data_IF_489860799926
#
_entry.id   IF_489860799926
#
_cell.length_a   1.000
_cell.length_b   1.000
_cell.length_c   1.000
_cell.angle_alpha   90.00
_cell.angle_beta   90.00
_cell.angle_gamma   90.00
#
_symmetry.space_group_name_H-M   'P 1'
#
loop_
_entity.id
_entity.type
_entity.pdbx_description
1 polymer ?
#
# COMPACT_ATOMS: atom_id res chain seq x y z
N UNK A 1 -37.35 -18.27 1.64
CA UNK A 1 -38.35 -18.07 0.25
C UNK A 1 -38.39 -16.43 0.58
N UNK A 2 -39.10 -16.33 1.41
CA UNK A 2 -39.51 -14.85 1.46
C UNK A 2 -38.22 -13.86 1.12
N UNK A 3 -37.12 -13.95 1.92
CA UNK A 3 -36.02 -13.15 1.63
C UNK A 3 -35.12 -13.42 0.18
N UNK A 4 -35.58 -14.33 -0.49
CA UNK A 4 -34.76 -14.73 -1.45
C UNK A 4 -35.34 -14.35 -2.69
N UNK A 5 -37.06 -14.37 -2.23
CA UNK A 5 -37.67 -13.29 -3.05
C UNK A 5 -37.64 -11.74 -3.41
N UNK A 6 -37.43 -11.28 -1.88
CA UNK A 6 -36.75 -9.92 -1.82
C UNK A 6 -35.19 -9.63 -1.98
N UNK A 7 -34.32 -10.54 -2.49
CA UNK A 7 -33.20 -10.40 -3.51
C UNK A 7 -32.73 -10.49 -4.18
N UNK A 8 -33.98 -10.77 -5.50
CA UNK A 8 -34.02 -11.45 -6.59
C UNK A 8 -34.58 -9.78 -7.27
N UNK A 9 -33.51 -9.51 -7.93
CA UNK A 9 -33.63 -8.51 -8.83
C UNK A 9 -35.33 -8.55 -9.95
N UNK A 10 -35.46 -9.24 -10.03
CA UNK A 10 -36.44 -9.72 -11.03
C UNK A 10 -38.01 -9.89 -10.66
N UNK A 11 -37.48 -9.62 -9.30
CA UNK A 11 -38.84 -9.58 -8.45
C UNK A 11 -40.56 -8.69 -8.81
N UNK A 12 -41.24 -8.72 -9.23
CA UNK A 12 -42.01 -7.93 -9.64
C UNK A 12 -42.49 -6.77 -8.87
N UNK A 13 -43.03 -5.52 -9.17
CA UNK A 13 -43.22 -4.79 -7.96
C UNK A 13 -44.54 -5.06 -7.14
N UNK A 14 -45.56 -5.06 -7.83
CA UNK A 14 -47.03 -6.19 -6.68
C UNK A 14 -46.28 -7.30 -5.90
N UNK A 15 -45.39 -7.76 -5.93
CA UNK A 15 -44.41 -9.01 -5.10
C UNK A 15 -44.16 -8.46 -3.75
N UNK A 16 -43.35 -7.23 -4.42
CA UNK A 16 -42.32 -6.35 -3.34
C UNK A 16 -43.16 -5.75 -2.68
N UNK A 17 -44.38 -4.88 -3.46
CA UNK A 17 -44.76 -4.66 -2.14
C UNK A 17 -45.57 -5.22 -1.36
N UNK A 18 -46.41 -6.54 -1.89
CA UNK A 18 -46.97 -8.00 -0.78
C UNK A 18 -45.53 -8.39 0.54
N UNK A 19 -44.30 -8.01 -0.26
CA UNK A 19 -43.80 -8.68 0.60
C UNK A 19 -43.11 -7.08 2.23
N UNK A 20 -43.27 -6.28 1.55
CA UNK A 20 -43.29 -5.26 2.45
C UNK A 20 -44.56 -5.16 3.67
N UNK A 21 -45.45 -5.96 3.16
CA UNK A 21 -47.02 -6.36 4.15
C UNK A 21 -46.70 -7.55 5.00
N UNK A 22 -46.43 -8.39 4.04
CA UNK A 22 -46.58 -9.67 5.04
C UNK A 22 -45.19 -10.32 5.18
N UNK A 23 -44.22 -9.80 4.94
CA UNK A 23 -42.50 -9.99 5.34
C UNK A 23 -42.40 -10.22 7.00
N UNK A 24 -41.41 -10.81 7.40
CA UNK A 24 -40.84 -10.97 8.47
C UNK A 24 -39.94 -9.48 8.77
N UNK A 25 -39.41 -9.06 9.85
CA UNK A 25 -38.73 -8.29 10.29
C UNK A 25 -37.08 -8.03 9.17
N UNK A 26 -36.81 -9.21 8.93
CA UNK A 26 -35.61 -9.29 8.39
C UNK A 26 -36.12 -8.66 6.70
N UNK A 27 -36.60 -9.56 6.21
CA UNK A 27 -37.41 -9.51 4.56
C UNK A 27 -37.62 -7.71 4.52
N UNK A 28 -38.30 -7.09 5.29
CA UNK A 28 -38.90 -5.60 5.50
C UNK A 28 -37.66 -4.59 6.15
N UNK A 29 -36.93 -5.12 6.47
CA UNK A 29 -35.81 -4.51 6.58
C UNK A 29 -34.46 -4.32 5.55
N UNK A 30 -34.74 -5.89 4.90
CA UNK A 30 -33.92 -5.76 3.48
C UNK A 30 -34.38 -4.60 2.54
N UNK A 31 -36.31 -4.87 2.23
CA UNK A 31 -36.60 -4.23 1.52
C UNK A 31 -36.03 -2.76 1.77
N UNK A 32 -36.37 -2.37 2.83
CA UNK A 32 -36.09 -0.66 2.97
C UNK A 32 -34.40 -0.09 2.74
N UNK A 33 -33.58 -1.23 2.59
CA UNK A 33 -31.98 -1.17 2.32
C UNK A 33 -32.53 -1.13 0.76
N UNK A 34 -33.12 -1.50 -0.01
CA UNK A 34 -33.11 -1.41 -1.72
C UNK A 34 -33.17 0.05 -2.35
N UNK A 35 -32.50 -0.72 -3.59
CA UNK A 35 -32.28 0.67 -4.34
C UNK A 35 -33.51 0.92 -5.16
N UNK A 36 -34.35 -0.04 -5.07
CA UNK A 36 -35.37 -0.41 -5.78
C UNK A 36 -36.70 -0.30 -5.21
N UNK A 37 -37.40 0.45 -4.76
CA UNK A 37 -38.46 0.66 -4.00
C UNK A 37 -39.60 1.56 -4.74
N UNK A 38 -40.88 0.73 -5.05
CA UNK A 38 -41.63 1.82 -5.76
C UNK A 38 -42.61 3.13 -4.63
N UNK A 39 -43.30 3.91 -4.80
CA UNK A 39 -43.73 4.48 -4.23
C UNK A 39 -44.79 3.82 -3.44
N UNK A 40 -45.47 3.22 -3.42
CA UNK A 40 -46.22 2.28 -2.68
C UNK A 40 -45.73 1.69 -1.59
N UNK A 41 -44.48 0.61 -1.97
CA UNK A 41 -43.60 0.63 -0.90
C UNK A 41 -42.64 1.04 0.03
N UNK A 42 -42.22 2.25 -0.27
CA UNK A 42 -41.77 3.53 0.34
C UNK A 42 -43.11 3.51 1.77
N UNK A 43 -44.43 4.44 1.00
CA UNK A 43 -45.22 4.32 2.14
C UNK A 43 -45.76 3.20 3.10
N UNK A 44 -45.82 2.21 2.27
CA UNK A 44 -45.95 0.93 3.38
C UNK A 44 -45.13 1.17 4.60
N UNK A 45 -43.78 0.78 4.36
CA UNK A 45 -42.36 0.78 5.31
C UNK A 45 -42.20 2.02 6.27
N UNK A 46 -42.58 3.34 5.69
CA UNK A 46 -42.66 4.32 6.08
C UNK A 46 -43.46 4.84 7.92
N UNK A 47 -44.65 3.22 7.56
CA UNK A 47 -45.81 3.27 8.32
C UNK A 47 -45.53 1.72 9.49
N UNK A 48 -44.58 0.89 8.54
CA UNK A 48 -44.09 0.27 9.75
C UNK A 48 -44.23 0.21 11.55
N UNK A 49 -44.51 -0.78 11.90
CA UNK A 49 -44.55 -0.63 13.13
C UNK A 49 -43.10 -1.33 14.43
N UNK A 50 -42.04 -1.78 13.32
CA UNK A 50 -40.25 -1.90 13.53
C UNK A 50 -39.86 -0.51 13.27
N UNK A 51 -38.99 -0.46 14.73
CA UNK A 51 -38.46 1.36 14.62
C UNK A 51 -36.81 0.94 13.66
N UNK A 52 -36.56 -0.45 13.62
CA UNK A 52 -35.42 -0.81 12.72
C UNK A 52 -35.41 -0.62 10.83
N UNK A 53 -36.85 -0.80 10.52
CA UNK A 53 -37.38 -1.00 9.38
C UNK A 53 -37.43 0.61 8.87
N UNK A 54 -38.02 1.85 10.39
CA UNK A 54 -38.00 2.82 9.94
C UNK A 54 -37.08 3.67 9.90
N UNK A 55 -35.86 3.43 10.68
CA UNK A 55 -34.65 3.80 10.35
C UNK A 55 -33.86 3.28 9.26
N UNK A 56 -33.68 1.81 9.03
CA UNK A 56 -33.60 1.42 7.53
C UNK A 56 -33.68 2.10 6.65
N UNK A 57 -35.30 2.66 6.23
CA UNK A 57 -36.24 3.54 4.90
C UNK A 57 -35.44 4.79 5.00
N UNK A 58 -35.35 5.06 6.59
CA UNK A 58 -34.90 6.73 6.45
C UNK A 58 -33.42 6.89 5.93
N UNK A 59 -32.63 5.98 6.27
CA UNK A 59 -30.83 5.69 5.71
C UNK A 59 -30.99 5.58 4.51
N UNK A 60 -31.94 5.14 3.81
CA UNK A 60 -32.08 4.76 2.37
C UNK A 60 -31.64 5.85 1.43
N UNK A 61 -30.19 6.50 0.76
CA UNK A 61 -30.28 7.92 -0.03
C UNK A 61 -31.06 7.66 -1.48
N UNK A 62 -32.53 6.94 -1.89
CA UNK A 62 -33.45 6.79 -2.40
C UNK A 62 -34.57 6.77 -1.97
N UNK A 63 -34.71 7.16 -0.41
CA UNK A 63 -35.64 7.51 0.00
C UNK A 63 -36.44 8.83 -0.34
N UNK A 64 -37.92 8.53 -0.62
CA UNK A 64 -38.14 10.28 -1.03
C UNK A 64 -38.74 10.98 -0.29
N UNK A 65 -38.40 12.24 -0.99
CA UNK A 65 -38.01 13.56 0.24
C UNK A 65 -39.49 13.69 1.12
N UNK A 66 -40.76 13.49 0.41
CA UNK A 66 -42.24 13.55 1.01
C UNK A 66 -41.63 12.02 1.96
N UNK A 67 -41.45 10.93 1.98
CA UNK A 67 -41.37 10.07 3.06
C UNK A 67 -40.16 10.48 3.86
N UNK A 68 -39.11 11.03 3.72
CA UNK A 68 -38.31 12.11 5.05
C UNK A 68 -38.88 13.00 5.64
N UNK A 69 -39.66 13.44 4.99
CA UNK A 69 -40.92 14.43 5.89
C UNK A 69 -41.73 13.89 6.74
N UNK A 70 -42.00 12.75 6.43
CA UNK A 70 -43.02 11.84 7.76
C UNK A 70 -42.22 11.54 8.48
N UNK A 71 -41.20 10.59 8.10
CA UNK A 71 -40.57 9.86 8.79
C UNK A 71 -39.55 11.20 10.29
N UNK A 72 -39.22 12.01 9.84
CA UNK A 72 -38.99 13.34 10.33
C UNK A 72 -39.56 13.46 11.69
N UNK A 73 -41.47 13.64 11.56
CA UNK A 73 -42.24 13.57 12.80
C UNK A 73 -41.98 12.00 13.47
N UNK A 74 -41.82 10.98 13.32
CA UNK A 74 -41.46 9.78 14.19
C UNK A 74 -41.06 10.42 15.36
N UNK A 75 -41.75 9.67 16.92
CA UNK A 75 -41.35 9.62 18.11
C UNK A 75 -40.03 9.44 18.54
N UNK A 76 -39.17 8.14 17.96
CA UNK A 76 -37.82 7.59 17.67
C UNK A 76 -37.03 8.60 17.56
N UNK A 77 -35.78 8.95 18.51
CA UNK A 77 -34.88 9.58 18.04
C UNK A 77 -34.51 9.35 16.72
N UNK A 78 -34.06 7.69 16.87
CA UNK A 78 -33.06 6.76 16.29
C UNK A 78 -33.52 7.06 14.19
N UNK A 79 -34.82 7.33 14.20
CA UNK A 79 -35.80 7.57 12.68
C UNK A 79 -35.15 8.74 12.78
N UNK A 80 -35.52 9.72 13.80
CA UNK A 80 -34.97 11.05 13.07
C UNK A 80 -33.38 11.13 13.06
N UNK A 81 -32.87 10.53 13.83
CA UNK A 81 -31.28 10.59 13.39
C UNK A 81 -30.86 9.87 11.79
N UNK A 82 -31.46 9.15 11.26
CA UNK A 82 -31.51 8.07 10.19
C UNK A 82 -31.93 9.46 9.17
N UNK A 83 -32.72 10.14 9.76
CA UNK A 83 -33.28 11.05 8.66
C UNK A 83 -32.41 12.17 8.60
N UNK A 84 -31.91 12.72 9.57
CA UNK A 84 -31.18 14.27 9.56
C UNK A 84 -29.57 13.29 9.06
N UNK A 85 -29.00 12.51 8.90
CA UNK A 85 -28.11 11.91 8.14
C UNK A 85 -28.31 11.59 6.60
N UNK A 86 -29.50 11.56 5.97
CA UNK A 86 -29.57 10.65 4.97
C UNK A 86 -29.15 12.18 4.10
N UNK A 87 -28.19 12.20 2.59
CA UNK A 87 -28.24 13.34 2.02
C UNK A 87 -29.21 13.81 1.55
N UNK A 88 -30.26 13.12 0.75
CA UNK A 88 -31.37 13.83 0.38
C UNK A 88 -32.61 14.61 0.88
N UNK A 89 -31.88 14.63 2.31
CA UNK A 89 -32.89 14.82 3.28
C UNK A 89 -33.09 16.86 2.87
N UNK A 90 -34.44 17.47 2.96
CA UNK A 90 -34.51 17.96 2.86
C UNK A 90 -33.98 19.47 4.00
N UNK A 91 -34.06 20.88 3.07
CA UNK A 91 -32.83 21.67 4.52
C UNK A 91 -34.08 22.25 5.32
N UNK A 92 -35.02 22.19 4.79
CA UNK A 92 -36.15 22.34 5.93
C UNK A 92 -37.01 21.73 7.21
N UNK A 93 -36.59 20.22 6.47
CA UNK A 93 -36.20 18.84 7.49
C UNK A 93 -35.12 19.12 8.82
N UNK A 94 -33.90 19.31 7.82
CA UNK A 94 -32.85 19.61 9.24
C UNK A 94 -32.74 20.36 9.84
N UNK A 95 -33.26 21.79 9.39
CA UNK A 95 -33.38 22.84 9.88
C UNK A 95 -34.70 22.57 11.65
N UNK A 96 -35.61 21.64 11.32
CA UNK A 96 -36.37 20.67 12.45
C UNK A 96 -35.72 20.47 13.10
N UNK A 97 -34.91 19.47 12.50
CA UNK A 97 -34.37 18.16 13.31
C UNK A 97 -32.98 18.75 14.20
N UNK A 98 -32.48 20.06 13.59
CA UNK A 98 -31.23 20.51 14.41
C UNK A 98 -31.89 21.23 15.35
N UNK A 99 -33.08 20.91 15.92
CA UNK A 99 -33.27 22.03 17.15
C UNK A 99 -34.32 20.64 18.01
N UNK A 100 -34.31 19.65 17.96
CA UNK A 100 -34.48 18.22 18.69
C UNK A 100 -33.94 18.18 19.96
N UNK A 101 -34.11 17.75 21.01
CA UNK A 101 -33.46 17.46 22.33
C UNK A 101 -32.12 16.46 22.07
N UNK A 102 -32.49 15.56 21.25
CA UNK A 102 -31.37 14.91 21.48
C UNK A 102 -30.35 15.10 20.75
N UNK A 103 -29.09 15.16 21.12
CA UNK A 103 -27.41 15.23 20.88
C UNK A 103 -27.61 14.38 19.06
N UNK A 104 -27.35 13.49 19.36
CA UNK A 104 -27.47 12.57 17.93
C UNK A 104 -28.07 13.24 16.98
N UNK A 105 -29.52 12.95 17.07
CA UNK A 105 -30.20 14.03 15.78
C UNK A 105 -29.35 15.25 15.21
N UNK A 106 -29.16 16.32 15.93
CA UNK A 106 -28.79 17.53 16.16
C UNK A 106 -27.13 17.13 15.22
N UNK A 107 -26.53 16.09 16.02
CA UNK A 107 -25.33 16.11 15.61
C UNK A 107 -25.62 15.51 14.03
N UNK A 108 -26.50 14.43 13.58
CA UNK A 108 -26.29 14.11 12.19
C UNK A 108 -27.05 14.93 11.22
N UNK A 109 -27.68 16.13 11.67
CA UNK A 109 -28.08 17.59 10.98
C UNK A 109 -26.84 18.02 11.13
N UNK A 110 -26.15 18.51 11.84
CA UNK A 110 -25.12 19.72 11.37
C UNK A 110 -24.17 19.06 10.74
N UNK A 111 -23.71 17.23 10.57
CA UNK A 111 -22.63 16.82 9.51
C UNK A 111 -23.17 16.70 8.09
N UNK A 112 -24.86 17.01 7.55
CA UNK A 112 -25.68 16.64 6.54
C UNK A 112 -24.99 18.07 5.29
N UNK A 113 -24.72 17.62 4.26
CA UNK A 113 -24.28 18.58 3.62
C UNK A 113 -25.48 19.39 2.74
N UNK A 114 -26.25 18.90 2.93
CA UNK A 114 -27.64 19.96 2.54
C UNK A 114 -28.34 20.58 3.93
N UNK A 115 -27.38 20.85 4.80
CA UNK A 115 -28.07 21.71 5.97
C UNK A 115 -27.65 22.92 5.34
N UNK A 116 -28.57 24.09 5.64
CA UNK A 116 -28.32 25.50 4.79
C UNK A 116 -27.74 26.60 6.09
N UNK A 117 -27.59 26.87 5.58
CA UNK A 117 -26.62 28.39 6.54
C UNK A 117 -27.39 28.79 7.43
N UNK A 118 -28.07 28.92 7.83
CA UNK A 118 -28.94 29.47 8.43
C UNK A 118 -29.31 28.36 9.66
N UNK A 119 -29.42 27.29 9.39
CA UNK A 119 -29.28 26.23 10.33
C UNK A 119 -28.33 25.47 11.12
N UNK A 120 -27.16 26.16 10.05
CA UNK A 120 -25.55 26.06 10.96
C UNK A 120 -25.16 26.87 11.34
N UNK A 121 -26.19 28.17 11.25
CA UNK A 121 -25.18 29.69 12.59
C UNK A 121 -26.21 29.18 13.60
N UNK A 122 -27.40 28.25 13.51
CA UNK A 122 -27.70 27.64 15.13
C UNK A 122 -27.31 26.88 15.53
N UNK A 123 -27.00 26.13 14.75
CA UNK A 123 -26.19 25.01 15.16
C UNK A 123 -24.70 25.10 15.89
N UNK A 124 -24.14 26.21 15.30
CA UNK A 124 -22.83 27.08 15.69
C UNK A 124 -23.17 27.49 17.27
N UNK A 125 -23.57 27.52 17.66
CA UNK A 125 -24.61 27.72 19.19
C UNK A 125 -24.86 26.97 20.12
N UNK A 126 -24.58 24.94 19.41
CA UNK A 126 -25.51 24.48 20.39
C UNK A 126 -24.54 24.45 22.01
N UNK A 127 -25.18 23.87 22.83
CA UNK A 127 -25.14 23.42 24.16
C UNK A 127 -24.29 22.68 24.06
N UNK A 128 -23.73 21.68 23.33
CA UNK A 128 -23.15 20.63 22.81
C UNK A 128 -21.59 20.55 22.23
N UNK A 129 -20.40 20.66 22.19
CA UNK A 129 -19.30 20.90 21.85
C UNK A 129 -19.24 19.80 20.58
N UNK A 130 -19.74 18.97 20.79
CA UNK A 130 -19.85 17.57 19.61
C UNK A 130 -20.63 18.44 18.67
N UNK A 131 -21.97 18.97 18.89
CA UNK A 131 -22.64 19.83 17.87
C UNK A 131 -21.84 20.70 17.29
N UNK A 132 -21.68 21.50 17.60
CA UNK A 132 -20.71 22.49 17.30
C UNK A 132 -19.03 21.96 16.63
N UNK A 133 -18.30 20.96 17.05
CA UNK A 133 -17.43 20.50 16.41
C UNK A 133 -17.99 19.81 15.09
N UNK A 134 -19.13 19.49 14.92
CA UNK A 134 -19.76 18.88 13.43
C UNK A 134 -19.89 19.68 12.38
N UNK A 135 -20.80 21.08 13.15
CA UNK A 135 -21.41 21.96 12.80
C UNK A 135 -19.89 23.11 11.76
N UNK A 136 -18.72 22.90 12.61
CA UNK A 136 -17.52 23.37 12.08
C UNK A 136 -16.72 22.48 11.14
N UNK A 137 -17.44 21.39 11.17
CA UNK A 137 -16.22 20.06 10.21
C UNK A 137 -17.53 20.17 8.80
N UNK A 138 -18.60 20.54 8.84
CA UNK A 138 -19.82 20.54 7.32
C UNK A 138 -19.13 21.52 6.58
N UNK A 139 -18.76 20.67 5.44
CA UNK A 139 -18.13 21.38 3.97
C UNK A 139 -19.37 23.23 3.29
N UNK A 140 -20.47 22.69 3.70
CA UNK A 140 -21.06 24.43 3.94
C UNK A 140 -21.25 24.93 5.24
N UNK A 141 -20.36 25.08 5.85
CA UNK A 141 -20.48 25.87 6.89
C UNK A 141 -20.26 27.36 6.10
N UNK A 142 -20.39 28.38 6.61
CA UNK A 142 -19.98 29.61 5.93
C UNK A 142 -18.45 30.32 6.59
N UNK A 143 -18.36 31.19 6.10
CA UNK A 143 -17.08 32.00 6.44
C UNK A 143 -17.70 32.21 8.00
N UNK A 144 -18.76 33.09 8.02
CA UNK A 144 -19.24 33.40 9.49
C UNK A 144 -19.28 32.25 10.54
N UNK A 145 -19.99 31.63 10.12
CA UNK A 145 -19.93 30.59 11.12
C UNK A 145 -18.68 30.07 11.37
N UNK A 146 -17.42 29.70 10.76
CA UNK A 146 -16.03 29.35 10.86
C UNK A 146 -15.66 29.98 12.06
N UNK A 147 -15.75 31.72 11.76
CA UNK A 147 -15.17 32.96 12.16
C UNK A 147 -15.65 32.66 13.77
N UNK A 148 -16.63 32.60 13.90
CA UNK A 148 -17.47 32.20 15.13
C UNK A 148 -16.95 31.08 16.45
N UNK A 149 -17.16 29.79 15.25
CA UNK A 149 -16.66 28.77 16.21
C UNK A 149 -14.85 28.72 16.00
N UNK A 150 -14.09 29.32 15.32
CA UNK A 150 -12.92 29.41 15.78
C UNK A 150 -12.70 30.47 17.32
N UNK A 151 -13.46 31.04 17.37
CA UNK A 151 -13.40 31.48 19.05
C UNK A 151 -14.17 30.32 19.90
N UNK A 152 -14.46 29.38 19.53
CA UNK A 152 -15.16 28.66 20.45
C UNK A 152 -13.89 27.79 21.92
N UNK A 153 -14.62 27.83 23.44
CA UNK A 153 -14.13 27.69 24.13
C UNK A 153 -13.57 26.37 24.23
N UNK A 154 -13.77 25.59 23.71
CA UNK A 154 -13.73 23.67 23.36
C UNK A 154 -12.77 24.34 21.90
N UNK A 155 -11.24 23.60 22.49
CA UNK A 155 -10.01 23.55 21.16
C UNK A 155 -10.50 21.89 20.33
N UNK A 156 -11.75 21.40 20.92
CA UNK A 156 -12.00 20.23 19.51
C UNK A 156 -12.86 21.06 18.32
N UNK A 157 -13.58 21.82 18.77
CA UNK A 157 -14.47 23.15 17.91
C UNK A 157 -13.22 23.48 17.07
N UNK A 158 -12.41 24.35 17.83
CA UNK A 158 -11.28 25.10 16.75
C UNK A 158 -10.24 24.31 15.91
N UNK A 159 -10.32 22.44 16.20
CA UNK A 159 -9.33 21.90 15.53
C UNK A 159 -10.20 21.64 13.92
N UNK A 160 -11.71 21.45 14.22
CA UNK A 160 -12.39 21.09 13.54
C UNK A 160 -12.69 22.73 12.34
N UNK A 161 -12.74 23.42 13.22
CA UNK A 161 -12.75 24.74 11.89
C UNK A 161 -11.14 24.49 11.24
N UNK A 162 -9.88 24.39 11.78
CA UNK A 162 -8.61 24.07 11.27
C UNK A 162 -8.73 23.43 10.38
N UNK A 163 -9.51 21.93 10.24
CA UNK A 163 -9.52 21.17 9.64
C UNK A 163 -10.13 21.36 8.24
N UNK A 164 -11.16 22.37 8.06
CA UNK A 164 -12.27 22.75 7.30
C UNK A 164 -11.78 23.28 6.27
N UNK A 165 -11.84 23.06 4.88
CA UNK A 165 -11.41 23.40 3.45
C UNK A 165 -12.18 24.79 3.45
N UNK A 166 -13.18 24.99 3.98
CA UNK A 166 -13.11 26.50 3.92
C UNK A 166 -12.58 27.56 4.65
N UNK A 167 -12.02 26.99 5.69
CA UNK A 167 -11.36 28.29 6.32
C UNK A 167 -10.86 28.73 5.48
N UNK A 168 -10.68 30.17 5.89
CA UNK A 168 -9.70 31.28 5.09
C UNK A 168 -8.38 31.51 5.32
N UNK A 169 -7.42 31.82 4.85
CA UNK A 169 -5.94 32.08 5.50
C UNK A 169 -5.66 33.08 6.59
N UNK A 170 -6.49 34.36 6.60
CA UNK A 170 -7.06 34.95 8.22
C UNK A 170 -7.08 34.06 9.70
N UNK A 171 -8.16 33.13 9.33
CA UNK A 171 -8.82 32.75 10.49
C UNK A 171 -7.60 31.61 10.61
N UNK A 172 -6.98 30.73 9.84
CA UNK A 172 -6.02 29.80 10.05
C UNK A 172 -4.65 30.62 10.73
N UNK A 173 -4.38 31.99 10.27
CA UNK A 173 -3.11 32.66 10.75
C UNK A 173 -3.71 32.58 12.27
N UNK A 174 -5.23 33.68 12.61
CA UNK A 174 -5.43 33.70 14.39
C UNK A 174 -5.60 32.37 14.96
N UNK A 175 -5.54 30.85 14.61
CA UNK A 175 -5.62 29.83 14.99
C UNK A 175 -4.36 29.50 15.06
N UNK A 176 -3.28 29.43 14.21
CA UNK A 176 -1.59 29.50 14.41
C UNK A 176 -1.28 30.03 15.71
N UNK A 177 -2.09 30.94 16.32
CA UNK A 177 -1.66 31.18 17.67
C UNK A 177 -2.74 30.87 18.76
N UNK A 178 -3.14 30.13 18.67
CA UNK A 178 -3.81 29.68 19.27
C UNK A 178 -3.38 28.83 20.93
N UNK A 179 -3.86 29.05 21.71
CA UNK A 179 -3.51 28.51 23.38
C UNK A 179 -3.69 27.23 23.58
N UNK A 180 -3.68 26.27 22.18
CA UNK A 180 -3.92 24.77 22.68
C UNK A 180 -2.96 24.36 21.33
N UNK A 181 -1.96 23.35 21.84
CA UNK A 181 -1.14 22.30 20.86
C UNK A 181 -1.70 22.30 19.73
N UNK A 182 -2.65 21.50 20.21
CA UNK A 182 -3.37 20.53 19.61
C UNK A 182 -4.33 21.07 18.11
N UNK A 183 -4.29 22.68 18.29
CA UNK A 183 -4.88 23.30 17.39
C UNK A 183 -3.92 23.95 16.42
N UNK A 184 -2.99 24.11 17.20
CA UNK A 184 -1.83 24.73 16.52
C UNK A 184 -0.87 23.25 15.50
N UNK A 185 -1.34 22.48 16.06
CA UNK A 185 -0.68 20.89 15.22
C UNK A 185 -1.06 20.60 14.03
N UNK A 186 -2.50 20.92 14.00
CA UNK A 186 -3.94 20.46 12.75
C UNK A 186 -3.58 21.77 11.75
N UNK A 187 -2.67 23.11 12.35
CA UNK A 187 -3.02 24.47 11.58
C UNK A 187 -1.39 23.98 10.85
N UNK A 188 -0.58 23.98 11.81
CA UNK A 188 0.84 23.29 10.88
C UNK A 188 0.87 22.54 9.92
N UNK A 189 -0.18 21.71 9.44
CA UNK A 189 -0.33 20.48 8.60
C UNK A 189 -1.22 21.74 7.01
N UNK A 190 -1.95 22.96 7.47
CA UNK A 190 -2.48 23.29 6.45
C UNK A 190 -1.49 23.83 5.67
N UNK A 191 -1.87 23.60 3.88
CA UNK A 191 -1.24 23.84 2.88
C UNK A 191 -1.28 25.79 2.64
N UNK A 192 -2.01 26.31 3.24
CA UNK A 192 -2.78 27.71 3.03
C UNK A 192 -2.16 28.79 3.58
N UNK A 193 -1.07 28.26 4.80
CA UNK A 193 -0.13 29.05 5.24
C UNK A 193 1.04 30.21 4.66
N UNK A 194 0.79 31.08 4.80
CA UNK A 194 1.34 31.93 4.17
C UNK A 194 2.75 31.85 4.96
N UNK A 195 3.83 32.74 4.78
CA UNK A 195 5.45 32.77 5.18
C UNK A 195 5.40 33.23 7.00
N UNK A 196 4.83 34.52 7.24
CA UNK A 196 4.32 35.09 8.76
C UNK A 196 3.91 33.71 9.37
N UNK A 197 3.02 33.08 8.97
CA UNK A 197 2.50 31.98 9.82
C UNK A 197 3.39 30.99 10.37
N UNK A 198 3.75 30.42 9.06
CA UNK A 198 4.82 29.45 9.07
C UNK A 198 6.06 29.65 9.95
N UNK A 199 6.80 30.96 9.85
CA UNK A 199 7.80 31.39 10.65
C UNK A 199 7.57 31.59 12.18
N UNK A 200 6.00 31.48 12.69
CA UNK A 200 5.71 31.66 13.58
C UNK A 200 5.69 30.47 14.61
N UNK A 201 4.99 29.70 13.64
CA UNK A 201 5.35 28.27 13.84
C UNK A 201 6.28 27.16 14.25
N UNK A 202 7.38 27.73 13.34
CA UNK A 202 8.61 27.44 13.74
C UNK A 202 9.35 27.48 14.77
N UNK A 203 8.66 29.14 15.23
CA UNK A 203 9.35 29.14 16.77
C UNK A 203 8.31 28.61 17.99
N UNK A 204 7.44 27.62 17.28
CA UNK A 204 6.54 27.11 18.65
C UNK A 204 7.03 26.69 19.49
N UNK A 205 6.77 26.69 21.10
CA UNK A 205 7.56 25.60 22.06
C UNK A 205 7.18 24.09 22.01
N UNK A 206 6.45 23.81 21.46
CA UNK A 206 6.04 22.55 20.79
C UNK A 206 6.78 21.78 19.63
N UNK A 207 7.84 21.05 20.26
CA UNK A 207 8.17 20.09 18.93
C UNK A 207 7.39 19.26 17.90
N UNK A 208 6.57 19.13 18.22
CA UNK A 208 4.79 18.61 18.18
C UNK A 208 4.74 19.68 17.30
N UNK A 209 4.30 20.99 17.02
CA UNK A 209 4.13 21.57 16.07
C UNK A 209 5.30 21.99 15.17
N UNK A 210 5.83 22.22 15.80
CA UNK A 210 7.22 22.17 14.44
C UNK A 210 7.38 20.86 13.79
N UNK A 211 7.46 19.46 14.28
CA UNK A 211 7.65 18.77 13.33
C UNK A 211 6.31 18.59 12.23
N UNK A 212 5.06 18.72 12.41
CA UNK A 212 4.19 18.64 11.63
C UNK A 212 4.45 19.80 10.12
N UNK A 213 4.90 21.20 10.92
CA UNK A 213 5.49 22.46 10.33
C UNK A 213 6.25 21.96 9.28
N UNK A 214 7.40 20.91 9.60
CA UNK A 214 8.09 20.64 8.95
C UNK A 214 8.09 19.28 8.13
N UNK A 215 6.89 18.94 8.54
CA UNK A 215 6.05 17.79 7.11
C UNK A 215 5.28 18.79 6.32
N UNK A 216 4.99 19.64 6.32
CA UNK A 216 3.77 20.89 5.45
C UNK A 216 5.04 20.76 4.03
N UNK A 217 3.92 20.35 2.84
CA UNK A 217 4.62 19.68 1.59
C UNK A 217 4.33 21.31 0.78
N UNK A 218 3.82 22.56 1.42
CA UNK A 218 3.75 23.99 1.30
C UNK A 218 4.95 25.02 1.87
N UNK A 219 6.01 24.32 2.66
CA UNK A 219 6.79 25.21 3.27
C UNK A 219 7.56 26.15 2.83
N UNK A 220 8.11 27.07 3.40
CA UNK A 220 8.57 28.45 2.74
C UNK A 220 9.73 28.20 2.70
N UNK A 221 10.83 28.20 1.68
CA UNK A 221 12.16 28.32 1.91
C UNK A 221 12.59 29.02 3.67
N UNK A 222 13.16 29.84 3.62
CA UNK A 222 13.18 31.25 5.16
C UNK A 222 12.81 29.94 5.94
N UNK A 223 11.53 29.62 6.21
CA UNK A 223 10.65 28.39 7.30
C UNK A 223 11.80 27.14 7.28
N UNK A 224 12.09 26.04 6.14
CA UNK A 224 12.85 25.38 6.17
C UNK A 224 14.30 25.11 6.76
N UNK A 225 14.74 26.35 6.22
CA UNK A 225 16.36 26.74 7.05
C UNK A 225 16.18 27.06 8.20
N UNK A 226 15.18 27.95 9.47
CA UNK A 226 15.12 27.74 10.38
C UNK A 226 14.92 26.63 11.15
N UNK A 227 13.85 25.21 10.79
CA UNK A 227 13.68 23.95 10.66
C UNK A 227 14.87 23.68 10.82
N UNK A 228 15.70 22.97 9.30
CA UNK A 228 16.73 22.57 9.67
C UNK A 228 17.85 22.88 10.95
N UNK A 229 17.85 23.98 11.84
CA UNK A 229 18.59 24.32 12.30
C UNK A 229 17.81 24.34 13.82
N UNK A 230 16.64 23.40 14.27
CA UNK A 230 16.15 22.90 15.17
C UNK A 230 16.87 22.71 16.39
N UNK A 231 16.70 22.68 17.39
CA UNK A 231 17.07 21.96 18.48
C UNK A 231 16.93 20.66 18.76
N UNK A 232 15.84 19.97 18.13
CA UNK A 232 15.14 18.55 18.30
C UNK A 232 15.51 18.19 17.10
N UNK A 233 15.78 17.07 16.99
CA UNK A 233 16.71 16.12 15.69
C UNK A 233 15.34 15.55 15.09
N UNK A 234 14.30 15.37 16.04
CA UNK A 234 12.99 15.05 15.49
C UNK A 234 12.17 15.71 14.32
N UNK A 235 12.13 17.45 14.51
CA UNK A 235 11.79 18.10 13.70
C UNK A 235 12.64 18.12 12.55
N UNK A 236 14.39 18.40 12.24
CA UNK A 236 15.02 18.22 11.71
C UNK A 236 14.86 16.97 10.67
N UNK A 237 14.64 16.00 11.52
CA UNK A 237 14.14 14.38 10.33
C UNK A 237 13.23 14.48 9.78
N UNK A 238 12.08 14.80 10.71
CA UNK A 238 11.25 15.86 9.94
C UNK A 238 10.92 16.47 8.79
N UNK A 239 11.96 17.06 8.40
CA UNK A 239 12.15 18.25 7.42
C UNK A 239 12.98 17.49 6.10
N UNK A 240 13.94 16.66 7.02
CA UNK A 240 14.86 15.99 5.75
C UNK A 240 14.02 14.90 5.19
N UNK A 241 13.06 14.27 5.68
CA UNK A 241 11.89 13.39 5.08
C UNK A 241 10.98 14.02 3.82
N UNK A 242 10.83 15.35 4.18
CA UNK A 242 9.80 15.80 3.44
C UNK A 242 10.20 15.70 1.85
N UNK A 243 9.44 15.26 1.08
CA UNK A 243 9.99 15.35 -0.73
C UNK A 243 8.69 16.25 -0.80
N UNK A 244 8.15 16.63 -0.85
CA UNK A 244 6.59 17.68 -1.04
C UNK A 244 7.24 18.92 -0.95
N UNK A 245 7.70 19.62 -0.24
CA UNK A 245 7.90 21.32 0.01
C UNK A 245 9.07 21.70 -0.62
N UNK A 246 8.71 22.85 -1.45
CA UNK A 246 10.43 23.06 -2.75
C UNK A 246 11.21 23.33 -2.08
N UNK A 247 12.30 22.76 -1.31
CA UNK A 247 13.33 22.75 -0.35
C UNK A 247 14.75 22.88 -1.51
N UNK A 248 15.39 23.96 -0.81
CA UNK A 248 16.48 24.15 -1.89
C UNK A 248 17.71 23.18 -1.67
N UNK A 249 18.89 23.43 -2.35
CA UNK A 249 20.20 22.73 -2.24
C UNK A 249 20.55 22.80 -0.79
N UNK A 250 20.60 24.20 -0.11
CA UNK A 250 21.36 24.84 1.08
C UNK A 250 20.95 24.00 2.04
N UNK A 251 19.55 23.77 2.44
CA UNK A 251 18.67 22.75 3.02
C UNK A 251 19.08 21.72 3.38
N UNK A 252 19.52 21.12 2.25
CA UNK A 252 19.86 19.55 2.25
C UNK A 252 21.12 19.23 2.61
N UNK A 253 21.94 19.77 1.85
CA UNK A 253 23.57 20.32 2.64
C UNK A 253 23.47 20.48 3.98
N UNK A 254 22.78 21.45 4.89
CA UNK A 254 22.62 21.92 6.01
C UNK A 254 22.28 19.89 6.65
N UNK A 255 21.16 19.51 6.35
CA UNK A 255 20.75 18.53 7.22
C UNK A 255 21.70 17.24 6.23
N UNK A 256 22.41 17.24 5.40
CA UNK A 256 23.69 16.21 5.54
C UNK A 256 24.67 16.11 6.28
N UNK A 257 25.23 17.44 6.67
CA UNK A 257 26.09 17.28 7.66
C UNK A 257 25.70 17.32 9.44
N UNK A 258 24.12 16.94 9.49
CA UNK A 258 23.45 16.82 10.68
C UNK A 258 24.65 16.07 11.70
N UNK A 259 24.68 16.89 13.33
CA UNK A 259 24.79 15.47 14.25
C UNK A 259 24.15 14.44 14.36
N UNK A 260 23.42 14.47 14.06
CA UNK A 260 22.56 13.42 14.48
C UNK A 260 22.33 12.48 13.25
N UNK A 261 22.71 11.02 13.50
CA UNK A 261 22.43 9.90 12.19
C UNK A 261 20.70 10.05 12.00
N UNK A 262 20.12 10.35 12.34
CA UNK A 262 18.68 9.61 12.52
C UNK A 262 17.86 10.79 11.56
N UNK A 263 19.16 12.27 11.46
CA UNK A 263 18.26 12.95 10.06
C UNK A 263 19.48 12.92 9.28
N UNK A 264 20.89 12.35 9.40
CA UNK A 264 20.89 11.66 8.03
C UNK A 264 20.73 11.10 7.55
N UNK A 265 20.06 9.74 8.17
CA UNK A 265 19.02 8.24 7.75
C UNK A 265 17.81 8.91 6.92
N UNK A 266 17.27 9.91 7.74
CA UNK A 266 15.70 10.64 6.78
C UNK A 266 16.25 11.17 5.71
N UNK A 267 17.04 11.36 5.72
CA UNK A 267 17.86 12.57 4.64
C UNK A 267 18.11 11.76 2.81
N UNK A 268 18.55 10.53 3.60
CA UNK A 268 19.50 9.04 2.95
C UNK A 268 18.02 9.07 1.89
N UNK A 269 17.27 8.54 2.92
CA UNK A 269 15.94 8.31 2.25
C UNK A 269 14.90 9.32 1.15
N UNK A 270 15.18 10.45 1.06
CA UNK A 270 14.46 10.94 0.51
C UNK A 270 14.60 10.88 -0.75
N UNK A 271 14.31 11.04 -1.91
CA UNK A 271 14.21 10.97 -3.23
C UNK A 271 14.31 12.07 -4.39
N UNK A 272 14.21 13.13 -3.34
CA UNK A 272 14.22 14.70 -3.84
C UNK A 272 16.09 15.29 -3.46
N UNK A 273 16.62 14.79 -2.86
CA UNK A 273 17.72 14.96 -2.44
C UNK A 273 19.13 14.85 -3.48
N UNK A 274 19.49 15.94 -4.10
CA UNK A 274 20.26 15.67 -5.07
C UNK A 274 21.33 15.01 -4.68
N UNK A 275 21.90 14.23 -6.24
CA UNK A 275 22.98 13.18 -6.07
C UNK A 275 24.35 13.50 -5.91
N UNK A 276 24.44 14.89 -5.82
CA UNK A 276 25.70 14.75 -5.02
C UNK A 276 25.81 14.90 -3.39
N UNK A 277 25.08 15.42 -2.81
CA UNK A 277 24.65 15.41 -1.35
C UNK A 277 24.56 13.46 -1.19
N UNK A 278 23.78 12.94 -1.85
CA UNK A 278 23.23 11.52 -1.41
C UNK A 278 24.76 10.72 -2.01
N UNK A 279 25.76 11.17 -2.62
CA UNK A 279 27.05 10.51 -2.57
C UNK A 279 28.07 11.05 -2.09
N UNK A 280 27.92 12.07 -1.12
CA UNK A 280 28.58 12.38 0.19
C UNK A 280 28.02 11.98 1.09
N UNK A 281 26.86 11.35 1.77
CA UNK A 281 26.31 10.54 2.30
C UNK A 281 26.80 8.82 2.45
N UNK A 282 27.63 8.51 1.66
CA UNK A 282 28.10 7.54 0.92
C UNK A 282 29.04 6.75 1.80
N UNK A 283 29.58 8.16 2.26
CA UNK A 283 30.76 7.60 3.29
C UNK A 283 31.03 8.40 4.80
N UNK A 284 29.20 7.90 5.12
CA UNK A 284 28.70 8.22 6.27
C UNK A 284 29.12 7.78 7.23
N UNK A 285 29.66 7.86 8.75
CA UNK A 285 29.99 6.59 9.83
C UNK A 285 28.86 5.69 10.01
N UNK A 286 27.72 6.44 9.90
CA UNK A 286 26.63 5.29 10.31
C UNK A 286 26.49 4.24 9.52
N UNK A 287 26.31 3.26 9.73
CA UNK A 287 25.78 1.79 8.66
C UNK A 287 24.11 2.07 8.24
N UNK A 288 23.70 2.74 9.40
CA UNK A 288 22.13 2.98 9.31
C UNK A 288 21.95 4.38 8.22
N UNK A 289 22.61 5.23 7.53
CA UNK A 289 22.66 6.24 7.00
C UNK A 289 22.72 5.42 5.44
N UNK A 290 24.26 4.51 5.35
CA UNK A 290 24.43 4.05 4.38
C UNK A 290 23.20 3.03 3.85
N UNK A 291 22.75 2.14 4.82
CA UNK A 291 21.49 1.27 4.83
C UNK A 291 20.47 1.77 4.08
N UNK A 292 20.40 3.44 4.59
CA UNK A 292 18.97 4.26 3.64
C UNK A 292 19.40 4.33 2.78
N UNK A 293 20.67 4.88 2.24
CA UNK A 293 21.06 5.18 1.27
C UNK A 293 20.70 4.18 -0.05
N UNK A 294 21.37 3.40 -0.02
CA UNK A 294 21.01 1.85 -0.55
C UNK A 294 19.27 1.51 -1.01
N UNK A 295 18.60 2.22 0.21
CA UNK A 295 17.34 2.09 -0.38
C UNK A 295 17.02 3.11 -1.51
N UNK A 296 17.30 3.89 -1.39
CA UNK A 296 17.01 5.78 -1.98
C UNK A 296 17.25 5.20 -3.50
N UNK A 297 16.16 5.78 -4.57
CA UNK A 297 15.43 5.68 -5.75
C UNK A 297 16.57 6.14 -6.60
N UNK A 298 17.01 7.77 -5.96
CA UNK A 298 17.65 8.31 -7.06
C UNK A 298 19.60 8.42 -6.81
N UNK A 299 19.56 7.44 -6.02
CA UNK A 299 21.51 7.24 -5.89
C UNK A 299 22.38 7.03 -7.21
N UNK A 300 22.68 7.54 -7.72
CA UNK A 300 23.74 7.32 -8.43
C UNK A 300 24.57 6.20 -8.86
N UNK A 301 25.06 5.58 -10.13
CA UNK A 301 25.38 4.12 -10.06
C UNK A 301 26.83 4.26 -9.54
N UNK A 302 27.58 4.94 -9.49
CA UNK A 302 29.15 5.38 -8.74
C UNK A 302 28.59 5.04 -7.31
N UNK A 303 27.92 5.60 -6.42
CA UNK A 303 27.52 5.74 -5.26
C UNK A 303 27.06 4.10 -4.68
N UNK A 304 26.22 3.53 -5.51
CA UNK A 304 26.17 2.19 -5.76
C UNK A 304 27.49 1.24 -6.01
N UNK A 305 28.17 1.80 -6.63
CA UNK A 305 29.32 0.80 -6.88
C UNK A 305 30.40 0.94 -5.24
N UNK A 306 30.18 2.15 -4.89
CA UNK A 306 30.89 2.22 -3.30
C UNK A 306 30.26 1.75 -2.42
N UNK A 307 28.81 1.58 -2.02
CA UNK A 307 28.04 0.86 -1.23
C UNK A 307 28.74 -0.64 -1.49
N UNK A 308 28.31 -1.13 -2.66
CA UNK A 308 28.69 -2.41 -2.80
C UNK A 308 29.73 -2.98 -2.75
N UNK A 309 30.61 -2.08 -2.43
CA UNK A 309 31.85 -2.29 -1.43
C UNK A 309 32.32 -2.40 0.10
N UNK A 310 31.53 -2.16 0.59
CA UNK A 310 30.58 -2.13 2.39
C UNK A 310 31.10 -3.48 2.80
N UNK A 311 31.62 -3.37 3.72
CA UNK A 311 32.28 -5.16 4.54
C UNK A 311 30.20 -4.79 5.52
N UNK A 312 29.62 -4.32 5.95
CA UNK A 312 28.14 -4.14 6.35
C UNK A 312 26.72 -4.93 5.27
N UNK A 313 26.76 -5.71 5.90
CA UNK A 313 25.82 -6.68 5.82
C UNK A 313 24.47 -6.28 5.41
N UNK A 314 24.21 -5.27 6.09
CA UNK A 314 22.73 -4.36 5.76
C UNK A 314 22.53 -4.09 4.95
N UNK A 315 23.68 -3.20 4.51
CA UNK A 315 24.23 -2.06 3.06
C UNK A 315 23.84 -3.13 1.79
N UNK A 316 24.92 -4.48 1.98
CA UNK A 316 24.90 -5.25 0.88
C UNK A 316 24.08 -5.99 0.69
N UNK A 317 22.54 -6.14 1.48
CA UNK A 317 21.46 -6.90 1.74
C UNK A 317 20.26 -5.82 1.06
N UNK A 318 20.63 -4.56 1.43
CA UNK A 318 19.36 -3.85 0.84
C UNK A 318 19.78 -3.15 -0.55
N UNK A 319 21.32 -3.08 -1.25
CA UNK A 319 21.78 -3.30 -2.73
C UNK A 319 20.81 -4.26 -2.84
N UNK A 320 20.71 -5.60 -2.46
CA UNK A 320 20.27 -6.67 -3.31
C UNK A 320 18.86 -6.60 -3.74
N UNK A 321 17.70 -6.13 -2.73
CA UNK A 321 16.61 -5.88 -3.00
C UNK A 321 16.42 -4.16 -4.67
N UNK A 322 17.33 -4.01 -4.76
CA UNK A 322 17.06 -3.25 -5.79
C UNK A 322 17.47 -4.04 -7.25
N UNK A 323 15.99 -3.62 -8.08
CA UNK A 323 16.16 -3.93 -9.39
C UNK A 323 16.99 -3.66 -10.66
N UNK A 324 17.92 -2.45 -10.18
CA UNK A 324 18.73 -1.60 -10.66
C UNK A 324 19.60 -1.22 -10.30
N UNK A 325 21.11 -2.66 -10.15
CA UNK A 325 22.22 -2.35 -9.48
C UNK A 325 23.01 -2.68 -10.79
N UNK A 326 24.16 -1.90 -11.41
CA UNK A 326 25.07 -2.21 -12.22
C UNK A 326 25.48 -3.39 -12.44
N UNK A 327 26.19 -3.56 -13.39
CA UNK A 327 26.86 -4.95 -13.29
C UNK A 327 28.13 -4.87 -12.15
N UNK A 328 28.86 -3.97 -12.65
CA UNK A 328 29.99 -3.58 -11.75
C UNK A 328 30.13 -4.07 -10.14
N UNK A 329 28.72 -3.52 -9.44
CA UNK A 329 28.29 -3.21 -8.54
C UNK A 329 28.01 -4.91 -8.20
N UNK A 330 27.18 -5.55 -9.01
CA UNK A 330 27.19 -6.72 -8.39
C UNK A 330 28.30 -7.63 -8.83
N UNK A 331 29.23 -7.67 -9.40
CA UNK A 331 30.65 -8.00 -9.34
C UNK A 331 31.23 -8.00 -8.19
N UNK A 332 31.14 -6.59 -7.83
CA UNK A 332 31.97 -6.55 -6.52
C UNK A 332 31.03 -7.08 -5.26
N UNK A 333 29.41 -7.29 -5.14
CA UNK A 333 28.85 -8.44 -3.94
C UNK A 333 29.05 -9.72 -4.53
N UNK A 334 29.59 -9.68 -5.06
CA UNK A 334 30.00 -11.77 -5.51
C UNK A 334 31.33 -12.29 -4.41
N UNK A 335 32.08 -11.10 -3.97
CA UNK A 335 33.18 -10.96 -2.83
C UNK A 335 32.37 -11.42 -1.42
N UNK A 336 31.36 -11.09 -1.36
CA UNK A 336 30.71 -11.78 0.11
C UNK A 336 30.26 -12.56 0.21
N UNK A 337 30.56 -13.24 1.19
CA UNK A 337 29.96 -15.35 1.10
C UNK A 337 28.51 -14.75 1.23
N UNK A 338 28.12 -14.49 2.10
CA UNK A 338 26.70 -14.20 2.78
C UNK A 338 25.31 -13.87 1.38
N UNK A 339 26.15 -12.95 0.96
CA UNK A 339 25.55 -12.60 -0.50
C UNK A 339 24.97 -13.49 -1.95
N UNK A 340 25.99 -14.09 -1.61
CA UNK A 340 26.14 -15.20 -3.26
C UNK A 340 24.72 -15.90 -3.38
N UNK A 341 23.91 -16.73 -2.69
CA UNK A 341 22.81 -17.39 -2.91
C UNK A 341 21.90 -16.14 -2.86
N UNK A 342 21.86 -15.43 -2.30
CA UNK A 342 20.88 -14.17 -2.85
C UNK A 342 20.96 -13.58 -4.12
N UNK A 343 22.16 -13.57 -4.62
CA UNK A 343 22.89 -12.72 -6.18
C UNK A 343 22.28 -14.28 -7.55
N UNK A 344 22.61 -15.60 -6.66
CA UNK A 344 22.21 -16.89 -7.82
C UNK A 344 20.88 -16.76 -7.21
N UNK A 345 19.87 -16.49 -6.54
CA UNK A 345 18.39 -16.50 -6.70
C UNK A 345 17.64 -15.47 -7.35
N UNK A 346 18.00 -14.35 -7.64
CA UNK A 346 17.70 -13.11 -8.43
C UNK A 346 17.11 -13.57 -9.44
N UNK A 347 16.10 -13.45 -9.95
CA UNK A 347 14.84 -13.47 -10.74
C UNK A 347 15.94 -12.94 -12.59
N UNK A 348 16.75 -11.79 -12.62
CA UNK A 348 17.29 -11.01 -13.40
C UNK A 348 18.97 -10.41 -12.95
N UNK A 349 19.49 -11.56 -12.36
CA UNK A 349 20.81 -11.63 -12.41
C UNK A 349 21.58 -11.24 -13.84
N UNK A 350 22.73 -10.71 -13.78
CA UNK A 350 23.60 -10.39 -14.89
C UNK A 350 23.81 -11.94 -15.28
N UNK A 351 24.40 -12.72 -16.93
CA UNK A 351 25.60 -13.49 -16.82
C UNK A 351 26.80 -13.13 -16.40
N UNK A 352 27.25 -12.13 -16.43
CA UNK A 352 28.76 -12.20 -16.00
C UNK A 352 29.10 -12.59 -14.79
N UNK A 353 27.59 -12.37 -13.58
CA UNK A 353 27.95 -12.40 -12.43
C UNK A 353 27.86 -13.72 -12.07
N UNK A 354 26.44 -14.86 -12.49
CA UNK A 354 26.38 -16.17 -12.70
C UNK A 354 27.47 -16.85 -13.55
N UNK A 355 28.12 -16.19 -14.32
CA UNK A 355 29.19 -17.03 -14.68
C UNK A 355 31.08 -17.16 -13.59
N UNK A 356 30.66 -15.94 -12.94
CA UNK A 356 31.47 -15.78 -11.41
C UNK A 356 31.17 -16.56 -10.34
N UNK A 357 30.06 -16.42 -10.27
CA UNK A 357 29.30 -17.79 -8.82
C UNK A 357 29.98 -18.91 -9.72
N UNK A 358 29.41 -19.62 -10.67
CA UNK A 358 29.60 -20.62 -11.06
C UNK A 358 31.03 -21.61 -10.85
N UNK A 359 31.92 -20.83 -10.40
CA UNK A 359 33.41 -20.91 -9.99
C UNK A 359 33.19 -21.33 -8.76
N UNK A 360 32.83 -21.05 -7.74
CA UNK A 360 32.43 -21.39 -6.37
C UNK A 360 32.90 -22.36 -5.92
N UNK A 361 33.85 -22.61 -4.77
CA UNK A 361 33.95 -23.38 -4.15
C UNK A 361 32.70 -24.52 -3.53
N UNK A 362 31.21 -23.79 -3.83
CA UNK A 362 30.23 -24.64 -2.73
C UNK A 362 29.63 -25.02 -3.69
N UNK A 363 29.64 -25.94 -4.14
CA UNK A 363 28.75 -27.21 -5.18
C UNK A 363 27.14 -26.70 -4.77
N UNK A 364 27.06 -26.29 -3.88
CA UNK A 364 25.47 -26.37 -3.48
C UNK A 364 25.15 -24.55 -4.41
N UNK A 365 26.08 -23.43 -4.44
CA UNK A 365 26.06 -22.29 -4.88
C UNK A 365 25.78 -22.86 -6.63
N UNK A 366 27.14 -23.58 -6.69
CA UNK A 366 27.17 -23.95 -8.52
C UNK A 366 25.70 -24.31 -8.88
N UNK A 367 25.18 -25.32 -7.93
CA UNK A 367 23.61 -26.21 -8.59
C UNK A 367 22.66 -24.89 -8.60
N UNK A 368 22.95 -24.08 -7.61
CA UNK A 368 22.29 -22.89 -7.69
C UNK A 368 21.74 -21.89 -9.27
N UNK A 369 23.15 -21.55 -9.21
CA UNK A 369 23.73 -21.22 -10.87
C UNK A 369 22.83 -22.18 -11.86
N UNK A 370 23.50 -23.47 -11.59
CA UNK A 370 22.97 -24.26 -13.27
C UNK A 370 21.54 -23.89 -13.08
N UNK A 371 20.48 -24.12 -12.11
CA UNK A 371 19.54 -23.84 -12.43
C UNK A 371 18.47 -22.24 -12.51
N UNK A 372 19.77 -21.42 -12.41
CA UNK A 372 18.94 -20.16 -12.90
C UNK A 372 18.35 -19.83 -14.65
N UNK A 373 17.78 -19.48 -14.85
CA UNK A 373 17.19 -19.38 -16.45
C UNK A 373 17.97 -18.87 -17.26
N UNK A 374 18.91 -17.41 -16.09
CA UNK A 374 19.88 -16.39 -17.20
C UNK A 374 21.21 -17.24 -17.23
N UNK A 375 21.73 -18.21 -16.80
CA UNK A 375 22.41 -19.00 -16.58
C UNK A 375 23.01 -19.41 -18.62
N UNK A 376 24.28 -18.64 -18.92
CA UNK A 376 24.76 -18.74 -20.53
C UNK A 376 24.59 -19.90 -20.90
N UNK A 377 24.41 -20.75 -22.15
CA UNK A 377 24.82 -21.77 -22.60
C UNK A 377 26.75 -22.28 -21.93
N UNK A 378 27.43 -21.32 -22.89
CA UNK A 378 29.02 -21.74 -21.94
C UNK A 378 28.96 -21.76 -20.59
N UNK A 379 28.48 -21.27 -19.39
CA UNK A 379 29.11 -21.62 -18.16
C UNK A 379 27.87 -22.75 -17.88
N UNK A 380 26.76 -23.17 -18.81
CA UNK A 380 25.93 -24.66 -18.35
C UNK A 380 26.93 -26.08 -18.92
N UNK A 381 27.83 -25.37 -19.91
CA UNK A 381 28.47 -26.73 -21.08
C UNK A 381 30.13 -26.40 -19.44
N UNK A 382 30.26 -25.64 -18.81
CA UNK A 382 31.74 -25.70 -18.03
C UNK A 382 31.37 -26.65 -16.74
N UNK A 383 29.95 -26.20 -16.50
CA UNK A 383 28.90 -26.72 -14.81
C UNK A 383 28.63 -28.43 -15.26
N UNK A 384 28.15 -28.67 -16.46
CA UNK A 384 28.42 -29.86 -17.15
C UNK A 384 29.47 -31.44 -16.80
N UNK A 385 30.81 -30.70 -16.73
CA UNK A 385 31.76 -31.37 -16.21
C UNK A 385 32.11 -31.55 -14.74
N UNK A 386 31.16 -30.67 -14.08
CA UNK A 386 31.20 -30.83 -12.31
C UNK A 386 31.71 -31.89 -11.96
N UNK A 387 32.43 -31.96 -10.47
CA UNK A 387 32.56 -33.19 -9.80
C UNK A 387 31.31 -33.76 -8.87
N UNK A 388 30.28 -32.84 -8.65
CA UNK A 388 29.03 -33.07 -8.33
C UNK A 388 28.03 -33.35 -9.24
N UNK A 389 27.55 -34.46 -8.74
CA UNK A 389 26.48 -34.86 -9.83
C UNK A 389 24.95 -34.20 -9.35
N UNK A 390 24.82 -33.38 -8.74
CA UNK A 390 23.34 -32.56 -8.36
C UNK A 390 23.88 -31.05 -8.96
N UNK A 391 24.93 -30.84 -9.56
CA UNK A 391 25.63 -29.39 -10.50
C UNK A 391 25.40 -29.92 -11.70
N UNK A 392 25.54 -30.68 -11.82
CA UNK A 392 25.46 -31.34 -13.80
C UNK A 392 24.24 -31.97 -13.78
N UNK A 393 23.25 -32.75 -12.87
CA UNK A 393 21.75 -33.06 -12.82
C UNK A 393 21.05 -31.40 -12.66
N UNK A 394 21.47 -30.02 -12.05
CA UNK A 394 20.82 -29.43 -12.31
C UNK A 394 20.93 -28.46 -14.33
N UNK A 395 22.33 -28.53 -14.84
CA UNK A 395 22.84 -28.23 -15.93
C UNK A 395 21.44 -28.88 -16.54
N UNK A 396 21.30 -30.31 -16.65
CA UNK A 396 20.39 -31.13 -17.54
C UNK A 396 18.85 -31.35 -17.55
N UNK A 397 18.76 -30.26 -16.40
CA UNK A 397 17.50 -29.92 -15.89
C UNK A 397 17.04 -28.49 -16.90
N UNK A 398 18.07 -27.63 -16.70
CA UNK A 398 17.72 -25.91 -17.28
C UNK A 398 17.71 -26.22 -18.54
N UNK A 399 16.46 -25.10 -19.04
CA UNK A 399 16.10 -25.05 -19.85
C UNK A 399 16.48 -24.55 -21.11
N UNK A 400 17.48 -23.58 -20.15
CA UNK A 400 18.63 -22.97 -21.47
C UNK A 400 19.74 -24.02 -21.85
N UNK A 401 19.75 -25.06 -21.36
CA UNK A 401 21.02 -25.81 -22.02
C UNK A 401 20.28 -26.23 -22.73
N UNK A 402 21.87 -26.37 -23.92
CA UNK A 402 22.08 -26.80 -25.15
C UNK A 402 21.82 -28.14 -26.01
N UNK A 403 21.26 -28.45 -27.01
CA UNK A 403 21.28 -29.87 -27.02
C UNK A 403 22.34 -30.66 -26.89
N UNK A 404 23.50 -30.28 -27.58
CA UNK A 404 24.61 -30.76 -27.48
C UNK A 404 25.12 -31.35 -25.84
N UNK A 405 24.50 -30.33 -25.12
CA UNK A 405 24.96 -30.57 -23.53
C UNK A 405 23.90 -31.67 -22.86
N UNK A 406 23.03 -31.88 -23.47
CA UNK A 406 21.68 -32.84 -23.20
C UNK A 406 22.63 -33.74 -23.56
N UNK A 407 23.06 -34.15 -24.79
CA UNK A 407 23.70 -35.39 -25.56
C UNK A 407 24.87 -35.94 -24.51
N UNK A 408 25.58 -34.98 -24.41
CA UNK A 408 26.60 -35.26 -23.22
C UNK A 408 26.58 -35.70 -22.25
N UNK A 409 25.21 -35.53 -21.63
CA UNK A 409 24.68 -35.48 -20.03
C UNK A 409 23.98 -37.12 -20.20
N UNK A 410 23.64 -37.55 -21.62
CA UNK A 410 22.61 -38.44 -21.56
C UNK A 410 23.69 -39.50 -21.21
N UNK A 411 24.97 -39.78 -21.22
CA UNK A 411 26.16 -40.56 -21.07
C UNK A 411 26.79 -40.81 -19.45
N UNK A 412 25.72 -39.65 -18.82
CA UNK A 412 26.33 -39.38 -17.17
C UNK A 412 26.38 -41.22 -16.88
N UNK A 413 27.37 -41.06 -16.18
CA UNK A 413 27.26 -42.60 -15.00
C UNK A 413 26.70 -41.88 -14.00
N UNK A 414 25.48 -41.15 -13.01
CA UNK A 414 24.63 -40.74 -12.76
C UNK A 414 23.32 -41.05 -13.05
N UNK A 415 22.61 -42.01 -12.16
CA UNK A 415 21.30 -42.08 -13.50
C UNK A 415 20.28 -40.94 -12.98
N UNK A 416 20.79 -39.92 -11.66
CA UNK A 416 20.34 -39.01 -11.77
C UNK A 416 20.32 -37.58 -12.81
N UNK A 417 21.75 -37.58 -13.34
CA UNK A 417 21.82 -36.71 -14.54
C UNK A 417 21.30 -37.56 -15.43
N UNK A 418 21.06 -38.76 -15.53
CA UNK A 418 20.68 -38.79 -16.92
C UNK A 418 18.59 -39.07 -17.25
N UNK A 419 18.23 -39.18 -15.42
CA UNK A 419 16.77 -38.41 -15.29
C UNK A 419 16.45 -37.44 -15.64
N UNK A 420 17.41 -36.43 -15.29
CA UNK A 420 17.03 -35.20 -15.56
C UNK A 420 17.18 -34.76 -16.79
N UNK A 421 18.23 -35.15 -18.04
CA UNK A 421 18.22 -34.91 -19.32
C UNK A 421 16.76 -35.53 -19.44
N UNK A 422 16.18 -36.85 -19.04
CA UNK A 422 15.04 -37.60 -20.03
C UNK A 422 13.67 -36.48 -19.43
N UNK A 423 13.94 -35.69 -18.01
CA UNK A 423 12.76 -34.75 -17.62
C UNK A 423 12.77 -33.48 -18.38
N UNK A 424 13.50 -32.98 -19.27
CA UNK A 424 14.09 -31.48 -19.46
C UNK A 424 13.06 -31.48 -20.94
N UNK A 425 11.82 -30.44 -20.34
CA UNK A 425 11.08 -30.33 -21.71
C UNK A 425 11.43 -30.06 -23.10
N UNK A 426 12.65 -29.95 -23.07
CA UNK A 426 13.81 -29.37 -24.22
C UNK A 426 14.15 -30.77 -24.98
N UNK A 427 14.15 -31.80 -24.45
CA UNK A 427 14.86 -32.87 -24.75
C UNK A 427 14.45 -33.43 -26.05
N UNK A 428 15.19 -33.38 -27.08
CA UNK A 428 14.71 -34.23 -28.63
C UNK A 428 14.44 -35.16 -28.48
N UNK A 429 13.32 -35.95 -29.12
CA UNK A 429 12.96 -36.91 -29.06
C UNK A 429 13.93 -38.12 -29.70
N UNK A 430 15.05 -37.70 -30.31
CA UNK A 430 15.96 -38.67 -30.36
C UNK A 430 17.19 -38.85 -29.66
N UNK A 431 17.16 -37.88 -28.28
CA UNK A 431 17.66 -38.30 -27.56
C UNK A 431 16.95 -39.08 -26.25
N UNK A 432 15.90 -38.62 -26.24
CA UNK A 432 14.93 -39.52 -25.42
C UNK A 432 14.71 -41.58 -25.78
N UNK A 433 15.04 -41.35 -27.28
CA UNK A 433 14.87 -42.69 -27.64
C UNK A 433 16.02 -43.65 -26.99
N UNK A 434 17.11 -43.14 -27.18
CA UNK A 434 18.61 -43.52 -26.71
C UNK A 434 18.18 -43.85 -25.45
N UNK A 435 17.70 -43.60 -24.35
CA UNK A 435 17.44 -43.67 -23.01
C UNK A 435 16.24 -44.91 -22.42
N UNK A 436 15.45 -45.28 -23.73
CA UNK A 436 14.65 -45.95 -23.57
C UNK A 436 14.66 -47.53 -22.94
N UNK A 437 15.96 -48.38 -23.01
CA UNK A 437 16.51 -48.87 -22.29
C UNK A 437 18.07 -48.75 -21.15
N UNK A 438 17.65 -47.29 -20.80
CA UNK A 438 18.50 -47.08 -19.43
C UNK A 438 18.20 -47.91 -18.59
N UNK A 439 19.36 -48.84 -17.96
CA UNK A 439 19.36 -49.41 -16.81
C UNK A 439 18.39 -48.76 -15.27
N UNK A 440 18.55 -48.01 -14.99
CA UNK A 440 17.90 -46.94 -13.88
C UNK A 440 16.58 -46.88 -14.02
N UNK A 441 15.48 -47.31 -13.15
CA UNK A 441 13.59 -47.25 -13.52
C UNK A 441 13.43 -45.55 -13.33
N UNK A 442 14.26 -44.99 -12.38
CA UNK A 442 14.08 -43.68 -12.69
C UNK A 442 14.38 -42.85 -13.92
N UNK A 443 15.29 -43.11 -15.12
CA UNK A 443 15.77 -42.57 -15.87
C UNK A 443 14.35 -42.46 -16.87
N UNK A 444 13.83 -44.27 -16.86
CA UNK A 444 12.91 -44.64 -17.46
C UNK A 444 11.23 -44.10 -17.33
N UNK A 445 11.22 -43.55 -15.81
CA UNK A 445 9.79 -42.95 -15.42
C UNK A 445 10.45 -41.52 -16.23
N UNK A 446 11.31 -41.02 -15.99
CA UNK A 446 11.60 -39.58 -16.57
C UNK A 446 10.98 -39.73 -18.10
N UNK A 447 11.34 -40.37 -18.73
CA UNK A 447 10.98 -40.53 -20.23
C UNK A 447 9.59 -40.75 -20.53
N UNK A 448 8.90 -41.68 -19.65
CA UNK A 448 7.29 -41.92 -19.82
C UNK A 448 6.42 -40.83 -19.30
N UNK A 449 6.95 -39.73 -18.67
CA UNK A 449 6.36 -38.54 -18.40
C UNK A 449 7.21 -37.23 -19.56
N UNK A 450 7.80 -37.52 -19.94
CA UNK A 450 8.47 -35.95 -21.04
C UNK A 450 7.30 -36.07 -21.90
N UNK A 451 6.80 -35.11 -22.62
CA UNK A 451 5.64 -34.89 -23.37
C UNK A 451 6.51 -34.61 -24.90
N UNK A 452 8.00 -34.93 -25.50
CA UNK A 452 8.53 -35.00 -26.57
C UNK A 452 8.84 -36.61 -26.47
N UNK A 453 8.18 -37.76 -25.84
CA UNK A 453 8.69 -38.89 -25.71
C UNK A 453 7.72 -39.52 -26.84
N UNK A 454 8.80 -40.17 -28.17
CA UNK A 454 7.90 -40.79 -29.47
C UNK A 454 7.19 -41.80 -29.12
N UNK A 455 5.81 -42.02 -29.55
CA UNK A 455 4.76 -42.91 -29.19
C UNK A 455 5.40 -44.91 -28.92
N UNK A 456 6.81 -45.00 -29.92
CA UNK A 456 7.30 -46.02 -29.86
C UNK A 456 7.75 -46.47 -28.54
N UNK A 457 8.52 -45.13 -27.72
CA UNK A 457 9.45 -45.51 -27.16
C UNK A 457 8.65 -45.65 -25.40
N UNK A 458 7.49 -44.73 -25.89
CA UNK A 458 6.08 -45.15 -24.76
C UNK A 458 5.31 -46.45 -24.81
N UNK A 459 5.70 -47.12 -26.03
CA UNK A 459 4.66 -48.75 -26.31
C UNK A 459 6.01 -49.48 -25.62
N UNK A 460 7.67 -49.25 -25.77
CA UNK A 460 7.97 -50.28 -25.06
C UNK A 460 8.13 -50.19 -23.35
N UNK A 461 8.60 -48.76 -23.24
CA UNK A 461 7.76 -48.50 -21.48
C UNK A 461 6.86 -49.27 -20.88
N UNK A 462 5.93 -49.23 -21.68
CA UNK A 462 4.19 -49.66 -20.99
C UNK A 462 4.21 -51.30 -20.75
N UNK A 463 5.46 -51.41 -21.37
CA UNK A 463 6.00 -53.37 -21.02
C UNK A 463 6.91 -53.73 -19.60
N UNK A 464 7.48 -52.14 -19.47
CA UNK A 464 8.40 -52.42 -18.60
C UNK A 464 8.02 -52.26 -17.35
N UNK A 465 7.84 -54.08 -16.87
CA UNK A 465 7.06 -54.07 -15.24
C UNK A 465 7.72 -53.60 -13.84
N UNK A 466 9.31 -53.11 -14.20
CA UNK A 466 9.74 -52.60 -13.40
C UNK A 466 9.94 -51.11 -13.10
N UNK A 467 9.71 -50.72 -13.98
CA UNK A 467 9.30 -48.98 -14.12
C UNK A 467 7.82 -48.56 -13.57
N UNK A 468 7.16 -49.70 -13.18
CA UNK A 468 5.85 -49.66 -12.20
C UNK A 468 5.88 -49.89 -11.10
N UNK A 469 6.75 -50.43 -10.36
CA UNK A 469 6.97 -51.17 -9.15
C UNK A 469 7.17 -50.40 -7.98
N UNK A 470 7.86 -49.49 -7.89
CA UNK A 470 8.41 -48.18 -7.10
C UNK A 470 7.23 -47.13 -6.47
N UNK A 471 6.57 -47.14 -5.69
CA UNK A 471 5.16 -46.20 -5.03
C UNK A 471 6.20 -45.39 -3.85
#
# INVERSE_FOLDING_TARGET
LLLSLARNPNTPEAVTVQLCKIGDRLVRTFLAKTARLSPAAFGILANDGDLGVKSMLAANPLCPQAILVELARDIHPTVKESVANNPSCPATVLAKLASEAQVDTRSAAALNPACDAATLANLAQDKNETVRALTASNPSATAAVLALLAKDGSATVRSAVALNPSTSKDLLSQLAHDKTIAVCQIVAMSKKLDAADCNALASDISPLVRMNLAANGNLPQATAMILASDKDARVRSALAKNSDAPIDKSVFIKLAADKDALVREALALNPKVPKATLTELSQDDSLTVQTALAHNPSIASETLLKLAASDCNSVRSALLQRGDLPSDALSKLTAAEEVKFALASRAKTDPQVLDALAKDPDPSLRTQVATHPSTSATTLTDLSKDSSQYVRAACAANTAAPESLLQTLLKDPEALVRARVASNPKCPPALLKQLVKDESPEVRRAIAGNRNTPLESLSLLALDETAWLTK
#
